data_IF_999504889177
#
_entry.id   IF_999504889177
#
_cell.length_a   1.000
_cell.length_b   1.000
_cell.length_c   1.000
_cell.angle_alpha   90.00
_cell.angle_beta   90.00
_cell.angle_gamma   90.00
#
_symmetry.space_group_name_H-M   'P 1'
#
loop_
_entity.id
_entity.type
_entity.pdbx_description
1 polymer ?
#
# COMPACT_ATOMS: atom_id res chain seq x y z
N UNK A 1 -3.37 -10.94 -10.05
CA UNK A 1 -2.41 -9.93 -10.15
C UNK A 1 -1.12 -9.39 -8.80
N UNK A 2 -2.10 -8.23 -8.60
CA UNK A 2 -1.45 -8.18 -6.76
C UNK A 2 -0.82 -9.17 -6.37
N UNK A 3 -2.05 -9.63 -5.70
CA UNK A 3 -1.57 -10.82 -4.85
C UNK A 3 -0.78 -12.07 -4.95
N UNK A 4 -0.22 -11.73 -6.11
CA UNK A 4 1.20 -12.83 -6.78
C UNK A 4 2.13 -12.07 -6.93
N UNK A 5 2.67 -10.58 -7.04
CA UNK A 5 3.59 -10.01 -7.03
C UNK A 5 3.47 -10.20 -5.19
N UNK A 6 2.24 -9.96 -4.45
CA UNK A 6 2.97 -10.06 -3.08
C UNK A 6 3.55 -11.13 -2.83
N UNK A 7 2.95 -12.09 -3.36
CA UNK A 7 3.45 -13.81 -2.90
C UNK A 7 4.77 -13.96 -3.28
N UNK A 8 5.13 -13.20 -4.45
CA UNK A 8 6.79 -13.49 -4.78
C UNK A 8 7.81 -12.15 -3.72
N UNK A 9 6.97 -11.30 -3.41
CA UNK A 9 7.78 -10.31 -2.49
C UNK A 9 7.64 -11.11 -1.08
N UNK A 10 6.93 -11.96 -0.81
CA UNK A 10 6.86 -12.31 0.10
C UNK A 10 8.18 -13.38 1.15
N UNK A 11 8.81 -14.07 -0.15
CA UNK A 11 9.95 -14.86 0.30
C UNK A 11 11.19 -14.19 -0.17
N UNK A 12 11.30 -12.99 -0.67
CA UNK A 12 11.89 -12.20 -0.36
C UNK A 12 12.72 -11.05 0.83
N UNK A 13 14.18 -10.92 0.73
CA UNK A 13 14.67 -10.00 2.08
C UNK A 13 15.27 -9.32 0.91
N UNK A 14 16.11 -9.12 0.38
CA UNK A 14 16.67 -8.04 -0.57
C UNK A 14 15.90 -7.05 -0.75
N UNK A 15 16.07 -5.69 -0.30
CA UNK A 15 15.19 -4.29 -0.84
C UNK A 15 14.96 -3.87 -2.23
N UNK A 16 16.53 -4.20 -3.00
CA UNK A 16 16.43 -4.02 -4.55
C UNK A 16 15.26 -5.06 -5.10
N UNK A 17 15.77 -5.87 -5.06
CA UNK A 17 14.75 -7.19 -5.69
C UNK A 17 12.80 -7.07 -5.29
N UNK A 18 12.56 -6.48 -4.26
CA UNK A 18 11.42 -6.15 -3.81
C UNK A 18 11.32 -5.21 -4.72
N UNK A 19 11.81 -4.00 -4.91
CA UNK A 19 11.28 -3.36 -5.57
C UNK A 19 11.30 -2.93 -6.96
N UNK A 20 12.10 -4.26 -7.66
CA UNK A 20 12.06 -4.63 -8.85
C UNK A 20 10.73 -5.48 -9.39
N UNK A 21 10.35 -5.97 -8.17
CA UNK A 21 8.78 -6.90 -8.23
C UNK A 21 7.73 -5.82 -8.44
N UNK A 22 8.00 -4.32 -7.70
CA UNK A 22 6.73 -4.02 -7.27
C UNK A 22 7.21 -2.90 -8.80
N UNK A 23 8.43 -2.31 -9.28
CA UNK A 23 8.19 -2.01 -10.54
C UNK A 23 8.00 -2.53 -11.80
N UNK A 24 8.19 -4.11 -11.70
CA UNK A 24 7.35 -4.87 -12.69
C UNK A 24 5.98 -4.92 -13.08
N UNK A 25 5.79 -4.77 -11.33
CA UNK A 25 4.19 -4.93 -11.26
C UNK A 25 3.24 -3.31 -11.84
N UNK A 26 4.13 -2.51 -11.49
CA UNK A 26 3.32 -1.14 -11.64
C UNK A 26 3.81 -0.60 -13.26
N UNK A 27 5.08 -1.30 -13.74
CA UNK A 27 4.26 -0.69 -14.99
C UNK A 27 4.04 -1.93 -15.94
N UNK A 28 3.24 -2.53 -15.74
CA UNK A 28 2.79 -3.85 -16.53
C UNK A 28 1.66 -2.88 -16.44
N UNK A 29 0.78 -2.50 -15.37
CA UNK A 29 -0.61 -1.92 -15.29
C UNK A 29 -0.46 -0.42 -15.63
N UNK A 30 0.60 0.24 -15.96
CA UNK A 30 0.78 1.62 -16.83
C UNK A 30 0.58 1.29 -17.76
N UNK A 31 0.72 0.16 -18.54
CA UNK A 31 0.92 -0.46 -19.73
C UNK A 31 -0.22 -1.01 -20.59
N UNK A 32 -0.96 -1.89 -19.24
CA UNK A 32 -2.04 -2.11 -19.76
C UNK A 32 -3.27 -1.79 -19.50
N UNK A 33 -3.31 -1.16 -18.62
CA UNK A 33 -4.45 -0.72 -17.48
C UNK A 33 -4.20 0.34 -16.54
N UNK A 34 -3.90 1.81 -17.47
CA UNK A 34 -3.65 2.53 -16.52
C UNK A 34 -4.96 3.12 -15.65
N UNK A 35 -5.61 2.95 -15.37
CA UNK A 35 -6.81 3.64 -14.96
C UNK A 35 -6.83 2.45 -13.57
N UNK A 36 -6.13 1.48 -13.51
CA UNK A 36 -6.24 0.56 -12.44
C UNK A 36 -4.09 1.07 -11.34
N UNK A 37 -4.23 1.76 -11.80
CA UNK A 37 -2.90 2.32 -11.52
C UNK A 37 -2.89 2.58 -9.82
N UNK A 38 -3.91 3.56 -10.09
CA UNK A 38 -4.45 4.16 -8.83
C UNK A 38 -4.72 3.22 -7.45
N UNK A 39 -5.56 2.94 -7.50
CA UNK A 39 -5.94 1.48 -6.56
C UNK A 39 -5.03 0.73 -6.42
N UNK A 40 -4.26 0.41 -7.32
CA UNK A 40 -2.97 -0.62 -7.03
C UNK A 40 -1.75 -0.02 -6.13
N UNK A 41 -1.59 1.36 -6.54
CA UNK A 41 -0.78 2.04 -5.44
C UNK A 41 -1.49 1.66 -4.10
N UNK A 42 -2.45 2.59 -3.84
CA UNK A 42 -3.29 2.44 -2.65
C UNK A 42 -2.58 1.10 -1.70
N UNK A 43 -3.45 -0.06 -2.71
CA UNK A 43 -3.41 -1.34 -1.79
C UNK A 43 -2.15 -1.71 -1.59
N UNK A 44 -0.99 -1.52 -2.57
CA UNK A 44 0.51 -1.91 -2.14
C UNK A 44 1.47 -1.05 -1.07
N UNK A 45 0.37 0.31 -0.85
CA UNK A 45 0.59 1.11 0.12
C UNK A 45 -0.04 0.57 1.44
N UNK A 46 -0.87 -0.29 1.49
CA UNK A 46 -1.84 -0.84 2.40
C UNK A 46 -2.94 0.64 3.22
N UNK A 47 -3.27 1.45 2.01
CA UNK A 47 -3.92 2.70 2.07
C UNK A 47 -4.69 2.63 1.32
N UNK A 48 -6.13 3.57 1.36
CA UNK A 48 -7.73 3.51 0.45
C UNK A 48 -8.08 4.91 0.56
N UNK A 49 -7.27 5.79 0.97
CA UNK A 49 -7.23 7.23 0.71
C UNK A 49 -6.18 7.91 1.58
N UNK A 50 -6.17 9.40 0.81
CA UNK A 50 -5.11 10.08 1.47
C UNK A 50 -5.16 10.08 3.33
N UNK A 51 -3.83 9.82 4.04
CA UNK A 51 -3.68 10.14 5.46
C UNK A 51 -4.78 11.38 6.07
N UNK A 52 -4.09 12.41 5.35
CA UNK A 52 -5.24 13.28 6.25
C UNK A 52 -6.88 13.01 6.17
N UNK A 53 -7.71 12.45 5.00
CA UNK A 53 -9.12 12.45 5.37
C UNK A 53 -9.26 11.44 6.36
N UNK A 54 -8.29 10.61 7.02
CA UNK A 54 -8.50 10.35 8.34
C UNK A 54 -9.68 8.73 8.12
N UNK A 55 -9.94 8.36 6.78
CA UNK A 55 -10.70 7.06 6.61
C UNK A 55 -9.83 6.03 6.97
N UNK A 56 -10.48 4.82 7.86
CA UNK A 56 -10.47 4.04 8.17
C UNK A 56 -10.75 2.48 8.10
N UNK A 57 -10.26 1.69 7.71
CA UNK A 57 -11.75 0.45 7.88
C UNK A 57 -12.74 0.43 9.15
N UNK A 58 -11.95 0.99 10.05
CA UNK A 58 -12.19 0.91 11.35
C UNK A 58 -12.64 -0.69 12.09
N UNK A 59 -12.46 -1.41 11.29
CA UNK A 59 -12.53 -2.94 11.75
C UNK A 59 -11.83 -3.28 13.00
N UNK A 60 -11.98 -3.64 14.18
CA UNK A 60 -11.44 -3.71 15.39
C UNK A 60 -10.92 -4.75 15.71
N UNK A 61 -10.46 -5.39 16.88
CA UNK A 61 -9.60 -6.69 17.08
C UNK A 61 -9.83 -7.81 16.26
N UNK A 62 -9.96 -7.84 14.98
CA UNK A 62 -10.01 -8.95 14.53
C UNK A 62 -11.32 -9.53 14.23
N UNK A 63 -12.34 -9.56 15.38
CA UNK A 63 -13.30 -10.20 15.32
C UNK A 63 -14.20 -10.61 14.56
N UNK A 64 -14.27 -9.09 13.85
CA UNK A 64 -15.35 -9.09 12.35
C UNK A 64 -14.54 -9.87 11.40
N UNK A 65 -13.48 -9.72 11.14
CA UNK A 65 -12.34 -10.61 10.45
C UNK A 65 -12.74 -12.33 10.91
N UNK A 66 -12.46 -12.53 11.68
CA UNK A 66 -12.94 -13.89 12.05
C UNK A 66 -14.06 -14.54 11.47
N UNK A 67 -15.19 -13.67 12.07
CA UNK A 67 -16.47 -14.12 11.71
C UNK A 67 -16.75 -14.22 10.00
N UNK A 68 -16.06 -12.85 9.31
CA UNK A 68 -16.12 -13.14 7.53
C UNK A 68 -15.70 -14.48 6.99
N UNK A 69 -14.47 -15.12 7.79
CA UNK A 69 -13.43 -15.67 7.34
C UNK A 69 -14.42 -17.17 7.67
N UNK A 70 -14.89 -17.45 9.19
CA UNK A 70 -15.62 -18.14 9.05
C UNK A 70 -16.87 -18.97 8.39
N UNK A 71 -17.62 -17.53 8.11
CA UNK A 71 -19.23 -17.42 6.92
C UNK A 71 -18.50 -17.69 5.87
N UNK A 72 -17.27 -17.17 5.41
CA UNK A 72 -17.31 -17.42 3.82
C UNK A 72 -16.13 -18.85 3.66
N UNK A 73 -15.73 -19.14 4.45
CA UNK A 73 -15.28 -20.66 4.46
C UNK A 73 -15.80 -21.36 5.00
N UNK A 74 -17.09 -21.65 5.42
CA UNK A 74 -17.80 -22.69 6.49
C UNK A 74 -17.47 -23.55 7.03
N UNK A 75 -16.72 -22.73 8.25
CA UNK A 75 -15.73 -23.03 9.14
C UNK A 75 -16.21 -23.08 10.91
N UNK A 76 -16.27 -23.02 11.99
CA UNK A 76 -15.97 -22.02 13.16
C UNK A 76 -15.45 -21.25 13.43
N UNK A 77 -15.94 -20.00 14.46
CA UNK A 77 -15.43 -18.86 14.78
C UNK A 77 -14.17 -19.42 15.51
N UNK A 78 -14.30 -20.66 16.68
CA UNK A 78 -13.40 -21.25 17.23
C UNK A 78 -12.26 -21.99 16.52
N UNK A 79 -12.21 -22.62 15.55
CA UNK A 79 -11.28 -23.48 14.54
C UNK A 79 -10.66 -21.95 14.01
N UNK A 80 -11.13 -21.18 14.09
CA UNK A 80 -10.67 -20.00 13.02
C UNK A 80 -9.58 -18.90 14.15
N UNK A 81 -9.97 -19.05 15.62
CA UNK A 81 -8.98 -18.58 16.95
C UNK A 81 -8.06 -19.29 16.80
N UNK A 82 -8.02 -21.05 16.80
CA UNK A 82 -7.17 -22.26 17.12
C UNK A 82 -6.33 -22.31 16.65
N UNK A 83 -6.61 -21.99 14.71
CA UNK A 83 -5.65 -21.73 14.06
C UNK A 83 -4.88 -20.52 13.83
N UNK A 84 -5.23 -19.19 14.48
CA UNK A 84 -4.87 -17.78 14.01
C UNK A 84 -3.81 -17.73 15.47
N UNK A 85 -4.34 -18.28 17.02
CA UNK A 85 -3.09 -18.65 17.72
C UNK A 85 -2.43 -19.14 17.26
N UNK A 86 -2.16 -20.56 16.76
CA UNK A 86 -1.12 -21.86 16.05
C UNK A 86 -0.09 -20.71 14.81
N UNK A 87 -0.33 -20.36 13.89
CA UNK A 87 -0.09 -19.29 12.80
C UNK A 87 0.13 -18.34 13.12
N UNK A 88 -0.12 -17.17 14.29
CA UNK A 88 0.08 -15.90 14.29
C UNK A 88 -0.55 -14.95 13.31
N UNK A 89 -1.37 -15.04 12.39
CA UNK A 89 -1.97 -14.55 11.34
C UNK A 89 -3.05 -15.13 10.22
N UNK A 90 -3.89 -14.00 10.50
CA UNK A 90 -5.41 -14.60 9.75
C UNK A 90 -5.14 -14.46 8.49
N UNK A 91 -4.46 -14.05 7.83
CA UNK A 91 -4.48 -14.00 6.42
C UNK A 91 -3.93 -15.63 6.11
N UNK A 92 -2.96 -16.77 6.63
CA UNK A 92 -2.07 -17.88 6.52
C UNK A 92 -3.63 -18.56 7.04
N UNK A 93 -4.08 -18.33 7.78
CA UNK A 93 -5.86 -19.09 8.50
C UNK A 93 -6.68 -18.97 7.27
N UNK A 94 -6.52 -17.78 6.40
CA UNK A 94 -7.66 -17.58 5.32
C UNK A 94 -7.43 -18.02 4.28
N UNK A 95 -6.19 -17.85 4.55
CA UNK A 95 -5.60 -18.97 2.84
C UNK A 95 -5.74 -20.73 2.94
N UNK A 96 -5.43 -20.97 3.93
CA UNK A 96 -5.30 -22.06 4.50
C UNK A 96 -7.21 -22.64 3.89
N UNK A 97 -7.97 -22.17 4.62
CA UNK A 97 -9.47 -22.29 5.10
C UNK A 97 -9.95 -22.14 3.70
N UNK A 98 -9.81 -21.23 3.00
CA UNK A 98 -9.95 -21.47 1.13
C UNK A 98 -9.40 -22.60 0.81
N UNK A 99 -8.10 -22.99 0.49
CA UNK A 99 -7.55 -24.37 0.08
C UNK A 99 -8.42 -25.60 0.30
N UNK A 100 -9.08 -25.74 1.55
CA UNK A 100 -9.42 -26.61 2.09
C UNK A 100 -10.96 -27.01 1.60
N UNK A 101 -11.33 -25.69 1.13
CA UNK A 101 -12.95 -25.84 0.35
C UNK A 101 -12.75 -26.91 -1.25
N UNK A 102 -13.78 -27.36 -1.35
CA UNK A 102 -14.02 -27.92 -2.39
C UNK A 102 -15.02 -26.87 -3.49
N UNK A 103 -14.58 -26.27 -4.62
CA UNK A 103 -15.67 -25.38 -5.14
C UNK A 103 -16.01 -26.09 -6.88
N UNK A 104 -17.59 -26.06 -6.07
CA UNK A 104 -18.63 -26.53 -7.58
C UNK A 104 -18.18 -25.80 -8.73
N UNK A 105 -18.16 -23.94 -8.25
CA UNK A 105 -18.24 -22.91 -9.22
C UNK A 105 -16.85 -21.92 -8.92
N UNK A 106 -16.19 -21.68 -9.73
CA UNK A 106 -15.58 -20.70 -9.69
C UNK A 106 -15.80 -19.36 -9.24
N UNK A 107 -15.61 -18.76 -8.61
CA UNK A 107 -16.13 -17.01 -8.59
C UNK A 107 -15.29 -16.43 -9.97
N UNK A 108 -16.15 -15.03 -10.19
CA UNK A 108 -15.54 -14.46 -11.06
C UNK A 108 -14.48 -13.67 -10.59
N UNK A 109 -13.22 -13.05 -10.94
CA UNK A 109 -12.15 -13.10 -10.27
C UNK A 109 -12.12 -11.44 -9.84
N UNK A 110 -11.11 -11.54 -8.86
CA UNK A 110 -11.56 -10.01 -8.05
C UNK A 110 -10.18 -9.15 -9.23
N UNK A 111 -10.96 -7.80 -8.98
CA UNK A 111 -10.19 -6.91 -9.43
C UNK A 111 -9.34 -5.67 -8.76
N UNK A 112 -8.52 -4.95 -8.54
CA UNK A 112 -7.96 -4.41 -7.56
C UNK A 112 -9.00 -2.96 -7.43
N UNK A 113 -9.69 -2.48 -8.64
CA UNK A 113 -10.98 -1.43 -8.21
C UNK A 113 -11.83 -2.12 -7.20
N UNK A 114 -12.52 -2.97 -7.96
CA UNK A 114 -13.62 -3.46 -7.08
C UNK A 114 -12.91 -3.84 -5.33
N UNK A 115 -11.60 -4.20 -5.24
CA UNK A 115 -11.17 -4.49 -3.81
C UNK A 115 -10.77 -3.31 -3.19
N UNK A 116 -10.37 -1.97 -3.53
CA UNK A 116 -10.59 -0.96 -3.28
C UNK A 116 -11.64 -0.06 -3.15
N UNK A 117 -12.45 0.25 -3.81
CA UNK A 117 -13.97 0.46 -3.27
C UNK A 117 -14.80 -0.48 -2.40
N UNK A 118 -14.82 -1.66 -2.86
CA UNK A 118 -14.78 -2.35 -1.36
C UNK A 118 -14.34 -1.97 -0.11
N UNK A 119 -13.37 -2.04 0.19
CA UNK A 119 -12.48 -1.02 1.61
C UNK A 119 -12.78 -0.33 1.80
N UNK A 120 -13.00 1.27 0.86
CA UNK A 120 -13.73 2.25 1.23
C UNK A 120 -15.29 2.02 1.26
N UNK A 121 -15.43 1.25 1.00
CA UNK A 121 -17.17 1.00 1.50
C UNK A 121 -17.56 0.72 2.43
N UNK A 122 -16.27 -0.11 2.98
CA UNK A 122 -16.51 -0.96 4.45
C UNK A 122 -15.82 0.43 5.52
N UNK A 123 -14.69 1.16 5.08
CA UNK A 123 -14.40 2.50 6.05
C UNK A 123 -15.85 3.41 5.75
N UNK A 124 -16.29 3.61 5.24
CA UNK A 124 -17.19 4.61 4.95
C UNK A 124 -18.56 4.11 5.86
N UNK A 125 -19.12 2.98 5.69
CA UNK A 125 -19.98 2.33 6.54
C UNK A 125 -20.62 2.81 7.93
N UNK A 126 -21.15 3.27 8.58
CA UNK A 126 -21.67 4.03 9.70
C UNK A 126 -22.93 3.39 10.70
N UNK A 127 -23.17 3.60 11.73
CA UNK A 127 -24.76 4.01 12.44
C UNK A 127 -24.57 2.14 13.07
N UNK A 128 -25.74 1.73 13.66
CA UNK A 128 -26.41 0.82 14.09
C UNK A 128 -25.96 -0.47 13.27
N UNK A 129 -26.32 -1.18 12.11
CA UNK A 129 -26.24 -1.86 11.81
C UNK A 129 -24.73 -2.15 10.84
N UNK A 130 -23.65 -0.93 11.11
CA UNK A 130 -22.58 -0.72 10.59
C UNK A 130 -21.29 -2.30 10.52
N UNK A 131 -21.83 -3.12 12.06
CA UNK A 131 -20.65 -4.19 12.26
C UNK A 131 -21.14 -5.20 11.20
N UNK A 132 -22.41 -5.34 10.92
CA UNK A 132 -23.07 -6.72 9.97
C UNK A 132 -22.89 -6.35 8.75
N UNK A 133 -22.76 -5.05 8.23
CA UNK A 133 -22.79 -4.87 6.94
C UNK A 133 -21.41 -4.45 6.48
N UNK A 134 -20.47 -4.51 7.02
CA UNK A 134 -18.74 -4.14 6.92
C UNK A 134 -18.51 -6.00 7.04
N UNK A 135 -19.10 -6.78 7.69
CA UNK A 135 -18.70 -8.59 8.17
C UNK A 135 -19.11 -8.70 6.66
N UNK A 136 -20.56 -8.68 6.08
CA UNK A 136 -21.14 -8.91 4.92
C UNK A 136 -20.35 -8.57 3.42
N UNK A 137 -19.39 -7.50 3.70
CA UNK A 137 -18.22 -6.97 2.56
C UNK A 137 -17.14 -7.63 2.88
N UNK A 138 -17.04 -7.65 3.85
CA UNK A 138 -15.66 -8.78 4.18
C UNK A 138 -15.92 -10.04 3.57
N UNK A 139 -16.98 -10.53 3.66
CA UNK A 139 -17.43 -12.31 3.40
C UNK A 139 -17.54 -12.09 1.97
N UNK A 140 -18.07 -11.21 0.96
CA UNK A 140 -18.47 -10.65 -0.36
C UNK A 140 -16.98 -10.75 -1.08
N UNK A 141 -16.29 -10.10 -0.80
CA UNK A 141 -14.46 -10.25 -1.29
C UNK A 141 -14.07 -11.78 -1.01
N UNK A 142 -14.34 -12.30 0.44
CA UNK A 142 -12.95 -13.10 0.70
C UNK A 142 -13.62 -14.43 -0.16
N UNK A 143 -15.16 -14.93 -0.37
CA UNK A 143 -15.83 -15.63 -1.15
C UNK A 143 -15.26 -15.73 -2.19
N UNK A 144 -14.68 -14.37 -2.97
CA UNK A 144 -14.99 -14.23 -4.41
C UNK A 144 -12.91 -14.62 -4.48
N UNK A 145 -12.05 -14.93 -3.18
CA UNK A 145 -10.84 -15.44 -3.32
C UNK A 145 -10.24 -16.46 -4.19
N UNK A 146 -9.47 -16.29 -4.82
CA UNK A 146 -8.34 -17.60 -5.31
C UNK A 146 -6.75 -17.75 -4.76
N UNK A 147 -6.35 -18.88 -4.66
CA UNK A 147 -5.19 -18.76 -4.87
C UNK A 147 -4.28 -18.24 -3.38
N UNK A 148 -3.87 -17.14 -3.76
CA UNK A 148 -2.63 -16.84 -2.72
C UNK A 148 -3.78 -15.51 -2.19
N UNK A 149 -5.07 -14.91 -2.86
CA UNK A 149 -5.15 -13.88 -2.56
C UNK A 149 -6.22 -13.66 -1.23
N UNK A 150 -6.80 -15.09 -0.68
CA UNK A 150 -7.28 -14.43 0.68
C UNK A 150 -6.46 -14.48 1.65
N UNK A 151 -5.13 -14.48 1.37
CA UNK A 151 -4.30 -14.23 2.75
C UNK A 151 -3.86 -12.99 2.48
N UNK A 152 -3.67 -11.94 1.49
CA UNK A 152 -3.56 -11.02 0.98
C UNK A 152 -4.51 -10.18 1.53
N UNK A 153 -5.41 -10.58 0.78
CA UNK A 153 -6.93 -9.56 1.11
C UNK A 153 -7.26 -9.10 2.66
N UNK A 154 -7.01 -10.81 3.54
CA UNK A 154 -7.24 -10.83 5.16
C UNK A 154 -6.38 -10.12 5.90
N UNK A 155 -5.01 -10.05 5.46
CA UNK A 155 -3.94 -8.74 5.82
C UNK A 155 -4.58 -7.11 5.45
N UNK A 156 -4.83 -7.08 4.01
CA UNK A 156 -5.35 -5.55 3.88
C UNK A 156 -6.61 -5.53 4.99
N UNK A 157 -7.68 -6.15 5.24
CA UNK A 157 -8.79 -5.91 5.93
C UNK A 157 -7.99 -5.92 7.40
N UNK A 158 -6.92 -5.87 7.87
CA UNK A 158 -5.94 -5.71 8.83
C UNK A 158 -5.33 -4.66 9.27
N UNK A 159 -5.29 -3.96 7.81
CA UNK A 159 -4.44 -2.86 7.76
C UNK A 159 -3.12 -2.95 8.36
N UNK A 160 -2.67 -4.34 8.00
CA UNK A 160 -1.03 -4.85 8.27
C UNK A 160 -0.27 -5.90 6.75
N UNK A 161 0.04 -5.43 6.19
CA UNK A 161 0.50 -6.45 4.68
C UNK A 161 1.24 -7.24 4.90
N UNK A 162 2.27 -6.99 6.07
CA UNK A 162 2.99 -8.16 6.63
C UNK A 162 4.43 -8.82 5.17
N UNK A 163 4.54 -7.27 4.19
CA UNK A 163 5.72 -7.44 3.33
C UNK A 163 7.45 -6.94 3.20
N UNK A 164 7.43 -6.46 4.38
CA UNK A 164 8.82 -6.37 4.95
C UNK A 164 9.46 -5.03 4.23
N UNK A 165 8.05 -4.48 3.26
CA UNK A 165 8.53 -3.39 2.67
C UNK A 165 7.46 -2.00 3.29
N UNK A 166 8.44 -0.93 2.94
CA UNK A 166 7.47 0.53 3.23
C UNK A 166 6.83 1.28 2.00
N UNK A 167 5.93 1.94 2.52
CA UNK A 167 5.60 3.17 1.39
C UNK A 167 6.76 3.70 0.45
N UNK A 168 8.16 4.26 0.78
CA UNK A 168 9.12 4.45 0.31
C UNK A 168 9.84 3.50 -0.74
N UNK A 169 9.00 2.17 -0.46
CA UNK A 169 9.72 1.03 -1.56
C UNK A 169 8.80 1.56 -2.45
N UNK A 170 7.46 1.47 -2.60
CA UNK A 170 6.27 1.56 -3.72
C UNK A 170 6.53 2.79 -4.15
N UNK A 171 6.61 4.12 -3.38
CA UNK A 171 7.08 5.39 -4.30
C UNK A 171 8.43 5.35 -5.19
N UNK A 172 9.72 4.26 -4.54
CA UNK A 172 10.57 4.37 -5.43
C UNK A 172 10.60 3.63 -6.90
N UNK A 173 9.62 2.37 -6.57
CA UNK A 173 9.09 1.56 -7.62
C UNK A 173 8.23 2.28 -8.31
N UNK A 174 7.34 3.13 -8.07
CA UNK A 174 6.45 3.95 -9.12
C UNK A 174 7.07 4.96 -10.37
N UNK A 175 8.35 5.75 -9.83
CA UNK A 175 9.05 6.52 -10.48
C UNK A 175 9.93 5.43 -11.15
N UNK A 176 10.57 4.70 -10.80
CA UNK A 176 11.19 3.67 -11.84
C UNK A 176 10.15 3.27 -12.62
N UNK A 177 9.08 2.56 -12.63
CA UNK A 177 7.96 2.37 -13.61
C UNK A 177 7.86 3.06 -14.67
N UNK A 178 7.45 4.67 -14.10
CA UNK A 178 6.97 5.28 -14.51
C UNK A 178 8.30 5.99 -16.03
N UNK A 179 9.42 5.46 -15.61
CA UNK A 179 11.01 5.80 -16.84
C UNK A 179 10.61 5.10 -17.91
N UNK A 180 9.99 3.64 -17.51
CA UNK A 180 9.77 2.68 -18.77
C UNK A 180 8.93 2.64 -19.42
N UNK A 181 7.92 3.65 -19.10
CA UNK A 181 6.55 4.21 -20.25
C UNK A 181 6.90 5.38 -21.04
N UNK A 182 6.75 4.82 -22.37
CA UNK A 182 7.46 5.26 -23.69
C UNK A 182 6.93 7.07 -24.09
N UNK A 183 5.44 7.32 -23.39
CA UNK A 183 4.79 8.61 -23.88
C UNK A 183 5.21 9.55 -23.51
N UNK A 184 5.31 9.84 -22.12
CA UNK A 184 5.52 10.87 -21.58
C UNK A 184 6.84 10.73 -20.60
N UNK A 185 7.40 9.58 -20.64
CA UNK A 185 8.74 9.45 -18.99
C UNK A 185 10.11 9.41 -20.03
N UNK A 186 10.33 10.60 -21.42
CA UNK A 186 11.94 10.49 -21.77
C UNK A 186 12.57 11.63 -20.76
N UNK A 187 13.88 10.99 -20.44
CA UNK A 187 14.32 11.55 -19.24
C UNK A 187 14.99 12.56 -20.15
N UNK A 188 15.71 13.39 -19.23
CA UNK A 188 16.59 15.23 -19.95
C UNK A 188 17.17 14.44 -20.71
N UNK A 189 17.59 15.25 -21.32
CA UNK A 189 18.90 15.50 -22.20
C UNK A 189 19.93 15.44 -21.07
N UNK A 190 20.96 14.14 -21.04
CA UNK A 190 21.97 14.46 -19.60
C UNK A 190 21.41 13.59 -18.42
N UNK A 191 20.18 12.72 -18.06
CA UNK A 191 19.89 12.65 -16.93
C UNK A 191 20.86 10.89 -17.10
N UNK A 192 21.82 10.74 -16.28
CA UNK A 192 23.12 9.62 -15.59
C UNK A 192 22.01 8.42 -15.46
N UNK A 193 21.52 8.61 -14.48
CA UNK A 193 20.40 7.73 -13.24
C UNK A 193 18.82 8.23 -13.71
N UNK A 194 18.21 7.31 -14.74
CA UNK A 194 16.90 8.01 -14.68
C UNK A 194 16.22 7.41 -14.01
N UNK A 195 16.27 6.09 -13.45
CA UNK A 195 15.51 5.63 -12.47
C UNK A 195 15.63 5.75 -10.59
N UNK A 196 16.94 6.05 -10.81
CA UNK A 196 17.06 6.66 -9.59
C UNK A 196 16.94 8.07 -9.02
N UNK A 197 16.51 8.89 -10.20
CA UNK A 197 16.16 10.12 -10.27
C UNK A 197 14.97 10.49 -9.72
N UNK A 198 13.92 9.60 -11.04
CA UNK A 198 12.79 9.18 -10.75
C UNK A 198 11.78 8.47 -9.53
N UNK A 199 12.71 7.93 -9.24
CA UNK A 199 12.50 7.52 -8.16
C UNK A 199 12.69 8.52 -6.77
N UNK A 200 13.20 9.64 -6.88
CA UNK A 200 14.07 10.65 -5.94
C UNK A 200 12.84 11.08 -6.29
N UNK A 201 12.35 11.98 -7.40
CA UNK A 201 11.10 13.14 -7.55
C UNK A 201 9.94 12.50 -6.99
N UNK A 202 9.61 11.39 -7.00
CA UNK A 202 8.16 10.49 -6.54
C UNK A 202 8.11 10.82 -5.40
N UNK A 203 9.21 10.57 -4.31
CA UNK A 203 9.42 10.64 -2.93
C UNK A 203 9.32 11.94 -2.42
N UNK A 204 10.54 12.92 -3.21
CA UNK A 204 10.17 14.47 -2.71
C UNK A 204 8.68 15.12 -3.11
N UNK A 205 8.02 14.96 -4.04
CA UNK A 205 7.04 15.40 -4.09
C UNK A 205 5.53 14.51 -3.22
N UNK A 206 5.95 13.62 -3.43
CA UNK A 206 4.82 12.82 -2.18
C UNK A 206 5.34 13.11 -0.55
N UNK A 207 6.49 14.29 -0.68
CA UNK A 207 6.76 14.59 0.81
C UNK A 207 5.76 16.03 1.22
N UNK A 208 6.04 16.68 -0.23
CA UNK A 208 5.43 18.02 -0.19
C UNK A 208 3.72 18.29 -0.59
N UNK A 209 3.72 16.65 -0.69
CA UNK A 209 1.77 16.46 -1.18
C UNK A 209 1.61 15.03 -1.53
N UNK A 210 1.33 14.65 -0.41
CA UNK A 210 0.65 13.11 -0.27
C UNK A 210 -0.21 12.69 -0.41
N UNK A 211 -0.72 12.92 -1.76
CA UNK A 211 -1.92 13.06 -2.38
C UNK A 211 -1.83 11.83 -3.70
N UNK A 212 -2.19 10.85 -3.89
CA UNK A 212 -1.74 9.61 -4.73
C UNK A 212 -2.44 10.00 -5.87
N UNK A 213 -3.68 10.14 -5.58
CA UNK A 213 -5.09 10.70 -6.34
C UNK A 213 -4.17 11.89 -7.48
N UNK A 214 -3.69 12.61 -7.34
CA UNK A 214 -3.05 13.94 -8.62
C UNK A 214 -1.83 13.31 -8.59
N UNK A 215 -1.34 12.33 -7.75
CA UNK A 215 0.37 12.24 -8.09
C UNK A 215 0.43 11.20 -9.19
N UNK A 216 -0.93 10.19 -9.04
CA UNK A 216 -0.93 9.22 -10.10
C UNK A 216 -1.72 9.83 -11.66
N UNK A 217 -2.46 10.68 -11.79
CA UNK A 217 -3.24 11.28 -12.37
C UNK A 217 -2.17 12.22 -13.03
N UNK A 218 -0.98 13.05 -12.13
CA UNK A 218 -0.17 13.74 -12.98
C UNK A 218 1.04 12.96 -13.60
N UNK A 219 1.23 11.71 -13.10
CA UNK A 219 2.28 10.69 -13.87
C UNK A 219 1.78 10.21 -15.23
N UNK A 220 0.59 10.28 -14.74
CA UNK A 220 0.03 9.60 -16.45
C UNK A 220 -0.11 10.69 -17.01
N UNK A 221 -0.77 11.74 -16.88
CA UNK A 221 -0.61 12.50 -17.93
C UNK A 221 0.47 13.35 -18.61
N UNK A 222 1.47 13.81 -17.70
CA UNK A 222 2.98 14.73 -17.52
C UNK A 222 4.08 14.00 -17.28
N UNK A 223 3.69 12.54 -16.72
CA UNK A 223 5.07 12.00 -16.77
C UNK A 223 5.86 12.39 -15.32
N UNK A 224 6.39 11.97 -15.03
CA UNK A 224 7.08 11.53 -13.91
C UNK A 224 7.74 12.82 -13.83
N UNK A 225 8.82 13.16 -14.82
CA UNK A 225 10.00 14.70 -14.83
C UNK A 225 9.14 15.73 -14.61
N UNK A 226 7.75 15.85 -14.80
CA UNK A 226 6.86 17.05 -14.48
C UNK A 226 6.39 17.41 -13.22
N UNK A 227 6.07 15.95 -12.17
CA UNK A 227 5.89 15.82 -11.03
C UNK A 227 6.15 17.75 -10.42
N UNK A 228 7.47 17.63 -9.67
CA UNK A 228 7.87 18.48 -9.58
C UNK A 228 6.90 20.11 -9.64
N UNK A 229 6.73 19.96 -10.77
CA UNK A 229 5.94 21.71 -11.12
C UNK A 229 4.18 21.15 -10.97
N UNK A 230 3.93 20.02 -11.72
CA UNK A 230 2.68 19.58 -11.19
C UNK A 230 2.20 19.37 -9.76
N UNK A 231 2.86 19.23 -9.00
CA UNK A 231 2.57 18.21 -7.62
C UNK A 231 2.75 19.37 -6.44
N UNK A 232 2.52 20.63 -6.50
CA UNK A 232 3.50 21.70 -5.24
C UNK A 232 3.05 21.69 -3.96
N UNK A 233 3.51 22.05 -3.10
CA UNK A 233 2.91 22.76 -1.84
C UNK A 233 1.91 23.59 -1.89
N UNK A 234 0.43 23.00 -1.36
CA UNK A 234 -0.85 23.66 -1.58
C UNK A 234 -1.33 24.03 -0.04
N UNK A 235 -1.50 24.96 0.16
CA UNK A 235 -2.28 25.00 1.53
C UNK A 235 -3.18 24.40 2.02
N UNK A 236 -3.67 23.84 2.78
CA UNK A 236 -4.92 22.83 3.10
C UNK A 236 -4.58 21.60 3.45
N UNK A 237 -3.04 21.35 2.54
CA UNK A 237 -3.05 20.12 2.67
C UNK A 237 -1.89 19.45 2.80
N UNK A 238 -1.98 18.33 4.21
CA UNK A 238 -0.59 18.48 5.04
C UNK A 238 0.59 17.85 4.22
N UNK A 239 1.93 18.46 5.18
CA UNK A 239 3.32 18.02 4.44
C UNK A 239 3.54 17.09 5.70
N UNK A 240 4.96 16.52 4.94
CA UNK A 240 5.54 15.06 6.13
C UNK A 240 6.08 16.19 6.66
N UNK A 241 6.26 16.54 8.45
CA UNK A 241 6.78 17.30 9.10
C UNK A 241 8.33 16.13 8.90
N UNK A 242 9.34 16.97 8.96
CA UNK A 242 10.54 16.99 9.03
C UNK A 242 11.22 15.86 10.30
N UNK A 243 11.44 14.74 10.46
CA UNK A 243 12.11 14.37 11.48
C UNK A 243 13.51 14.16 12.20
N UNK A 244 13.71 14.01 13.72
CA UNK A 244 14.46 14.50 14.21
C UNK A 244 15.57 12.91 13.87
N UNK A 245 16.96 12.96 13.93
CA UNK A 245 17.80 11.88 14.76
C UNK A 245 18.01 11.97 16.03
N UNK A 246 18.24 10.76 16.80
CA UNK A 246 18.13 10.47 18.02
C UNK A 246 19.76 10.43 18.11
N UNK A 247 20.06 11.27 18.95
CA UNK A 247 22.13 11.56 19.61
C UNK A 247 21.95 11.87 20.76
N UNK A 248 22.93 10.98 21.32
CA UNK A 248 23.72 10.99 22.56
C UNK A 248 24.54 11.63 23.08
N UNK A 249 25.18 12.01 22.36
CA UNK A 249 26.61 12.83 22.53
C UNK A 249 26.57 13.99 21.39
N UNK A 250 27.09 15.47 22.20
CA UNK A 250 27.20 16.82 21.59
C UNK A 250 28.12 16.60 20.57
N UNK A 251 29.25 15.71 20.90
CA UNK A 251 30.07 15.88 19.86
C UNK A 251 30.41 15.17 18.30
N UNK A 252 29.16 14.36 18.60
CA UNK A 252 28.46 13.48 17.08
C UNK A 252 27.65 14.28 16.48
N UNK A 253 27.11 15.61 16.84
CA UNK A 253 26.39 16.69 16.71
C UNK A 253 27.21 17.45 15.85
N UNK A 254 28.54 17.41 16.59
CA UNK A 254 29.61 19.05 16.10
C UNK A 254 30.73 18.20 14.99
N UNK A 255 30.56 17.10 14.87
CA UNK A 255 31.30 16.18 14.22
C UNK A 255 30.37 15.85 12.33
N UNK A 256 28.97 15.76 12.97
CA UNK A 256 27.91 15.71 11.94
C UNK A 256 28.02 16.60 10.83
N UNK A 257 27.98 17.71 12.02
CA UNK A 257 27.28 19.30 11.18
C UNK A 257 28.48 19.76 10.88
N UNK A 258 29.88 19.35 10.79
CA UNK A 258 31.35 20.03 11.03
C UNK A 258 31.17 21.56 9.82
N UNK A 259 31.58 22.69 9.79
CA UNK A 259 31.39 23.50 8.77
C UNK A 259 30.14 23.97 8.30
N UNK A 260 29.26 23.82 8.72
CA UNK A 260 28.06 23.68 8.81
C UNK A 260 27.08 24.43 10.10
N UNK A 261 26.44 26.03 9.39
CA UNK A 261 25.52 26.64 10.65
C UNK A 261 24.72 25.64 11.20
N UNK A 262 24.68 25.79 12.24
CA UNK A 262 23.12 25.27 13.19
C UNK A 262 22.88 25.54 14.35
N UNK A 263 21.39 25.51 14.97
CA UNK A 263 20.74 26.54 15.78
C UNK A 263 20.17 25.16 16.98
N UNK A 264 20.13 25.52 18.18
CA UNK A 264 19.29 24.37 19.06
C UNK A 264 18.10 25.41 19.52
N UNK A 265 17.01 24.47 19.42
CA UNK A 265 15.72 24.97 19.82
C UNK A 265 15.16 24.22 20.59
N UNK A 266 14.49 24.32 22.30
CA UNK A 266 14.27 23.64 22.82
C UNK A 266 13.14 22.89 22.67
N UNK A 267 13.34 21.55 22.32
CA UNK A 267 12.44 20.27 22.17
C UNK A 267 11.16 20.15 23.09
N UNK A 268 9.85 20.79 22.59
CA UNK A 268 8.57 20.83 23.50
C UNK A 268 8.07 19.43 23.69
N UNK A 269 7.94 18.89 24.84
CA UNK A 269 6.69 17.80 25.28
C UNK A 269 5.29 17.85 25.09
#
# INVERSE_FOLDING_TARGET
>A
FLALAFDLISVESGRIVITDILCNMLRTVIATTPEDLLPTVYLASNEIAPAHEGVKLGIGKGSSIIKAISEAFGRTEAQVVQQNTELGDLGLVAKGSRSSQTMIVLPKPLTVVKVADTLRQIANESGKACKEKKKDLMKALLVATTDCEPLFLTRLLQENLRLGFSRQTVLAALGQAAVYNEEHSKPPRNTKNPLDQAAKIVKEVFSVFPVYDIIVGALLTSGVWNLPITCTFTPGIPVRPMLAKATTSVDMILKKFRGTVFTCEYKYD
#
